data_IF_595818269059
#
_entry.id   IF_595818269059
#
_cell.length_a   1.000
_cell.length_b   1.000
_cell.length_c   1.000
_cell.angle_alpha   90.00
_cell.angle_beta   90.00
_cell.angle_gamma   90.00
#
_symmetry.space_group_name_H-M   'P 1'
#
loop_
_entity.id
_entity.type
_entity.pdbx_description
1 polymer ?
#
# COMPACT_ATOMS: atom_id res chain seq x y z
N UNK A 1 -9.58 -10.08 10.07
CA UNK A 1 -9.99 -8.74 10.91
C UNK A 1 -10.40 -7.67 9.69
N UNK A 2 -10.80 -6.28 10.61
CA UNK A 2 -10.66 -5.31 10.12
C UNK A 2 -9.91 -4.54 10.38
N UNK A 3 -9.02 -3.88 9.70
CA UNK A 3 -8.34 -2.56 10.10
C UNK A 3 -8.43 -1.27 9.49
N UNK A 4 -8.20 -0.23 10.50
CA UNK A 4 -8.56 1.11 9.75
C UNK A 4 -7.28 2.24 9.75
N UNK A 5 -6.58 2.62 9.23
CA UNK A 5 -5.47 3.26 8.76
C UNK A 5 -5.39 4.25 8.54
N UNK A 6 -4.58 5.24 8.30
CA UNK A 6 -4.46 6.71 7.42
C UNK A 6 -3.28 7.20 7.11
N UNK A 7 -2.88 8.22 6.19
CA UNK A 7 -1.93 8.99 5.93
C UNK A 7 -1.44 9.58 7.38
N UNK A 8 -0.62 10.29 7.48
CA UNK A 8 0.26 11.25 8.21
C UNK A 8 -0.94 11.96 8.82
N UNK A 9 -1.07 12.34 7.86
CA UNK A 9 -2.35 14.36 8.26
C UNK A 9 -3.65 13.20 8.47
N UNK A 10 -4.07 12.33 8.38
CA UNK A 10 -5.57 11.52 8.61
C UNK A 10 -6.79 12.29 6.98
N UNK A 11 -5.87 13.06 6.23
CA UNK A 11 -6.64 13.65 5.20
C UNK A 11 -7.16 12.39 4.23
N UNK A 12 -6.46 11.47 4.10
CA UNK A 12 -6.17 10.33 3.46
C UNK A 12 -6.65 8.63 4.64
N UNK A 13 -7.87 8.42 4.70
CA UNK A 13 -7.94 7.01 5.72
C UNK A 13 -8.70 6.01 4.54
N UNK A 14 -8.49 5.19 4.89
CA UNK A 14 -8.99 3.69 4.69
C UNK A 14 -8.97 2.90 6.09
N UNK A 15 -10.48 1.41 5.50
CA UNK A 15 -10.61 0.33 6.06
C UNK A 15 -9.73 -1.16 4.85
N UNK A 16 -9.68 -1.82 5.76
CA UNK A 16 -8.95 -3.07 4.74
C UNK A 16 -9.36 -4.94 6.24
N UNK A 17 -9.81 -5.38 4.85
CA UNK A 17 -10.19 -6.70 5.87
C UNK A 17 -9.35 -7.72 5.11
N UNK A 18 -8.92 -8.41 6.20
CA UNK A 18 -8.18 -9.52 5.86
C UNK A 18 -7.16 -10.26 7.46
N UNK A 19 -6.12 -10.64 7.20
CA UNK A 19 -5.13 -10.89 8.07
C UNK A 19 -3.77 -10.50 7.37
N UNK A 20 -2.82 -9.91 8.31
CA UNK A 20 -1.79 -9.05 8.01
C UNK A 20 -0.52 -10.06 8.55
N UNK A 21 -0.15 -11.42 7.70
CA UNK A 21 0.55 -12.68 8.23
C UNK A 21 2.20 -12.12 7.67
N UNK A 22 2.54 -11.52 7.02
CA UNK A 22 3.51 -10.78 6.57
C UNK A 22 3.38 -9.38 5.70
N UNK A 23 4.53 -9.53 5.58
CA UNK A 23 4.57 -7.26 5.00
C UNK A 23 5.61 -7.79 3.88
N UNK A 24 5.48 -6.83 2.57
CA UNK A 24 6.87 -7.08 1.54
C UNK A 24 7.37 -6.07 1.38
N UNK A 25 8.91 -6.05 1.42
CA UNK A 25 9.47 -5.06 1.53
C UNK A 25 10.28 -4.85 -0.21
N UNK A 26 10.12 -3.95 -1.21
CA UNK A 26 10.60 -4.09 -2.67
C UNK A 26 11.76 -2.88 -2.52
N UNK A 27 12.94 -3.62 -2.82
CA UNK A 27 14.52 -2.83 -3.29
C UNK A 27 14.23 -1.65 -4.62
N UNK A 28 13.34 -1.94 -5.34
CA UNK A 28 13.46 -1.23 -6.71
C UNK A 28 13.69 0.49 -6.80
N UNK A 29 13.68 1.35 -7.70
CA UNK A 29 14.28 2.25 -7.00
C UNK A 29 13.04 3.32 -6.73
N UNK A 30 12.17 2.97 -6.89
CA UNK A 30 10.65 3.62 -6.06
C UNK A 30 10.46 3.27 -4.71
N UNK A 31 10.47 1.72 -4.39
CA UNK A 31 9.70 1.35 -3.87
C UNK A 31 10.60 1.48 -2.44
N UNK A 32 12.38 1.45 -2.51
CA UNK A 32 13.36 1.35 -1.32
C UNK A 32 12.92 2.84 -1.04
N UNK A 33 12.77 4.05 -1.90
CA UNK A 33 12.33 5.36 -1.22
C UNK A 33 11.70 5.73 -0.81
N UNK A 34 10.64 5.32 -0.89
CA UNK A 34 9.17 5.15 0.09
C UNK A 34 9.01 4.37 1.54
N UNK A 35 9.70 3.25 1.39
CA UNK A 35 10.29 2.76 2.71
C UNK A 35 8.85 2.03 3.33
N UNK A 36 7.91 1.77 2.10
CA UNK A 36 6.72 0.78 2.27
C UNK A 36 6.67 -0.55 2.70
N UNK A 37 6.09 -1.07 3.70
CA UNK A 37 5.56 -2.10 4.52
C UNK A 37 4.55 -2.62 3.73
N UNK A 38 4.18 -3.59 2.44
CA UNK A 38 3.08 -3.61 1.78
C UNK A 38 2.32 -5.24 2.07
N UNK A 39 1.14 -4.96 2.60
CA UNK A 39 -0.04 -5.98 2.60
C UNK A 39 -0.67 -6.36 1.25
N UNK A 40 -0.39 -6.95 1.00
CA UNK A 40 -1.47 -7.32 -0.38
C UNK A 40 -2.97 -7.90 0.15
N UNK A 41 -3.73 -7.31 -0.52
CA UNK A 41 -5.26 -7.59 -0.20
C UNK A 41 -6.12 -7.41 -1.76
N UNK A 42 -7.38 -8.32 -1.32
CA UNK A 42 -8.00 -8.18 -3.12
C UNK A 42 -8.54 -6.91 -3.05
N UNK A 43 -8.84 -6.15 -4.25
CA UNK A 43 -9.27 -4.75 -4.43
C UNK A 43 -10.68 -4.37 -3.66
N UNK A 44 -11.48 -5.19 -3.38
CA UNK A 44 -13.03 -5.71 -2.63
C UNK A 44 -13.02 -5.57 -1.16
N UNK A 45 -11.63 -5.90 -0.97
CA UNK A 45 -11.19 -6.01 0.72
C UNK A 45 -10.69 -4.73 1.09
N UNK A 46 -10.79 -3.48 0.74
CA UNK A 46 -10.08 -2.43 1.03
C UNK A 46 -11.19 -1.53 0.28
N UNK A 47 -11.56 -0.46 1.57
CA UNK A 47 -12.26 0.57 1.25
C UNK A 47 -11.99 1.94 1.73
N UNK A 48 -11.43 2.78 0.24
CA UNK A 48 -10.89 4.52 0.81
C UNK A 48 -12.21 5.02 1.16
N UNK A 49 -12.12 5.54 2.50
CA UNK A 49 -13.10 6.67 3.55
C UNK A 49 -13.06 8.17 3.31
N UNK A 50 -12.24 8.44 2.29
CA UNK A 50 -12.31 9.63 1.90
C UNK A 50 -12.38 9.94 0.38
N UNK A 51 -12.27 11.24 0.09
CA UNK A 51 -12.85 11.64 -1.46
C UNK A 51 -11.31 11.57 -2.30
N UNK A 52 -11.85 10.92 -3.67
CA UNK A 52 -10.67 9.96 -4.58
C UNK A 52 -9.37 11.46 -4.70
N UNK A 53 -9.99 12.86 -4.91
CA UNK A 53 -9.52 14.10 -4.87
C UNK A 53 -8.16 14.54 -3.93
N UNK A 54 -8.14 13.34 -2.86
CA UNK A 54 -7.59 14.02 -1.57
C UNK A 54 -6.22 13.15 -2.01
N UNK A 55 -6.43 11.99 -2.47
CA UNK A 55 -5.36 11.12 -2.95
C UNK A 55 -4.40 11.27 -4.51
N UNK A 56 -3.72 11.71 -4.66
CA UNK A 56 -2.42 11.53 -6.14
C UNK A 56 -2.68 10.21 -6.08
N UNK A 57 -2.28 9.97 -7.59
CA UNK A 57 -1.51 8.82 -8.28
C UNK A 57 -0.29 9.24 -9.11
N UNK A 58 0.88 8.26 -8.86
CA UNK A 58 2.02 8.25 -9.78
C UNK A 58 2.17 7.31 -10.51
N UNK A 59 2.22 6.93 -11.56
CA UNK A 59 2.64 5.82 -12.65
C UNK A 59 4.15 5.31 -13.23
N UNK A 60 4.52 4.38 -12.71
CA UNK A 60 5.87 4.42 -12.82
C UNK A 60 6.12 3.19 -13.50
N UNK A 61 7.36 2.89 -14.08
CA UNK A 61 7.52 1.68 -14.74
C UNK A 61 6.77 0.88 -16.15
N UNK A 62 5.89 -0.05 -15.88
CA UNK A 62 5.13 -0.64 -16.82
C UNK A 62 4.11 0.35 -16.39
N UNK A 63 3.72 1.06 -15.74
CA UNK A 63 2.25 1.66 -15.26
C UNK A 63 1.26 0.90 -14.74
N UNK A 64 1.60 -0.17 -14.61
CA UNK A 64 0.88 -1.87 -13.68
C UNK A 64 -0.03 -0.79 -11.87
N UNK A 65 0.69 -0.36 -11.78
CA UNK A 65 0.41 -0.03 -10.38
C UNK A 65 0.36 1.32 -10.07
N UNK A 66 -0.93 2.23 -9.89
CA UNK A 66 -1.31 3.53 -8.83
C UNK A 66 -0.90 3.34 -7.91
N UNK A 67 0.32 4.06 -7.78
CA UNK A 67 0.68 4.32 -6.39
C UNK A 67 0.07 5.52 -5.48
N UNK A 68 -0.62 5.49 -4.90
CA UNK A 68 -1.35 6.36 -4.23
C UNK A 68 -0.91 7.08 -3.21
N UNK A 69 -0.81 8.43 -3.25
CA UNK A 69 -0.33 9.27 -2.05
C UNK A 69 -0.87 10.49 -1.43
N UNK A 70 -1.08 10.74 -0.54
CA UNK A 70 -1.57 11.95 0.18
C UNK A 70 -1.35 12.84 -0.30
N UNK A 71 -1.60 13.88 -1.17
CA UNK A 71 -1.45 15.24 -1.73
C UNK A 71 -1.47 16.56 -0.50
N UNK A 72 -1.65 16.27 0.80
CA UNK A 72 -1.23 17.12 1.92
C UNK A 72 -0.03 16.88 2.57
N UNK A 73 0.24 15.53 2.91
CA UNK A 73 1.26 14.96 3.64
C UNK A 73 2.59 13.74 2.57
N UNK A 74 2.02 13.57 1.69
CA UNK A 74 2.80 12.96 0.72
C UNK A 74 3.14 11.34 1.02
N UNK A 75 2.51 11.01 2.51
CA UNK A 75 2.89 9.74 2.42
C UNK A 75 2.11 8.49 1.72
N UNK A 76 2.26 7.88 1.48
CA UNK A 76 1.98 6.32 0.26
C UNK A 76 1.55 5.41 0.95
N UNK A 77 -0.14 5.86 1.84
CA UNK A 77 -1.10 5.06 2.43
C UNK A 77 -1.22 3.39 1.48
N UNK A 78 -1.56 3.53 0.27
CA UNK A 78 -1.56 2.35 -0.29
C UNK A 78 -1.06 2.19 -1.99
N UNK A 79 -1.50 1.59 -2.93
CA UNK A 79 -1.16 1.23 -4.27
C UNK A 79 -2.25 0.41 -4.94
N UNK A 80 -2.85 0.38 -5.73
CA UNK A 80 -4.07 0.01 -6.58
C UNK A 80 -3.04 -0.79 -7.97
N UNK A 81 -3.49 -1.96 -7.99
CA UNK A 81 -2.67 -2.46 -8.95
C UNK A 81 -3.21 -3.89 -9.43
N UNK A 82 -3.15 -5.55 -10.31
CA UNK A 82 -3.54 -6.37 -10.00
C UNK A 82 -2.80 -7.29 -9.95
N UNK A 83 -3.41 -8.39 -9.90
CA UNK A 83 -2.90 -10.52 -9.40
C UNK A 83 -1.92 -10.14 -11.29
N UNK A 84 -1.13 -11.33 -11.42
CA UNK A 84 -0.52 -12.15 -12.64
C UNK A 84 -2.10 -12.75 -13.54
N UNK A 85 -3.18 -12.98 -12.27
CA UNK A 85 -4.16 -13.40 -13.17
C UNK A 85 -5.47 -12.44 -13.49
N UNK A 86 -4.37 -11.35 -13.31
CA UNK A 86 -5.55 -9.60 -13.99
C UNK A 86 -6.64 -9.37 -12.69
N UNK A 87 -6.54 -10.39 -11.70
CA UNK A 87 -7.75 -9.43 -10.48
C UNK A 87 -6.99 -8.28 -10.01
N UNK A 88 -7.80 -7.42 -9.67
CA UNK A 88 -7.68 -6.19 -8.88
C UNK A 88 -7.29 -6.11 -7.70
N UNK A 89 -6.27 -5.53 -7.21
CA UNK A 89 -5.52 -5.48 -5.88
C UNK A 89 -5.12 -4.43 -5.29
N UNK A 90 -4.95 -4.46 -4.21
CA UNK A 90 -4.36 -3.18 -3.00
C UNK A 90 -2.93 -4.13 -2.44
N UNK A 91 -2.22 -3.03 -2.85
CA UNK A 91 -0.72 -3.13 -1.58
C UNK A 91 -1.15 -1.93 -0.52
N UNK A 92 -1.33 -2.25 0.67
CA UNK A 92 -1.59 -1.72 1.77
C UNK A 92 -0.31 -1.42 2.25
N UNK A 93 -0.07 0.21 2.83
CA UNK A 93 1.26 0.41 3.31
C UNK A 93 0.93 0.16 4.77
N UNK A 94 1.78 -1.14 5.82
CA UNK A 94 1.11 -1.79 7.33
C UNK A 94 1.63 -0.14 7.85
N UNK A 95 2.89 0.57 7.79
CA UNK A 95 3.10 1.60 8.50
C UNK A 95 2.23 3.07 8.73
N UNK A 96 0.91 2.93 7.99
CA UNK A 96 -0.23 3.65 8.11
C UNK A 96 -1.49 2.95 8.72
N UNK A 97 -1.52 1.83 9.22
CA UNK A 97 -2.64 1.12 9.83
C UNK A 97 -2.25 1.14 11.01
N UNK A 98 -3.21 1.72 11.75
CA UNK A 98 -3.66 1.90 13.14
C UNK A 98 -3.40 0.49 14.34
N UNK A 99 -2.32 1.20 14.87
CA UNK A 99 -2.15 -0.01 16.55
C UNK A 99 -1.87 -1.34 15.96
N UNK A 100 -1.45 -1.52 15.24
CA UNK A 100 -0.26 -2.56 15.10
C UNK A 100 0.76 -2.84 15.34
N UNK A 101 1.66 -3.89 16.14
CA UNK A 101 2.86 -4.54 16.18
C UNK A 101 3.87 -4.19 14.57
N UNK A 102 4.53 -3.58 14.66
CA UNK A 102 5.04 -3.82 13.09
C UNK A 102 6.52 -4.29 13.18
N UNK A 103 6.36 -4.81 14.48
CA UNK A 103 7.66 -6.00 15.13
C UNK A 103 7.84 -6.71 15.08
N UNK A 104 6.30 -6.88 15.33
CA UNK A 104 5.71 -8.86 15.32
C UNK A 104 5.35 -8.89 13.76
N UNK A 105 5.60 -8.44 12.90
CA UNK A 105 5.30 -8.40 11.69
C UNK A 105 6.35 -8.83 10.54
N UNK A 106 6.47 -10.38 10.32
CA UNK A 106 7.69 -11.04 9.25
C UNK A 106 7.92 -9.89 8.28
N UNK A 107 8.34 -9.38 7.49
CA UNK A 107 9.11 -9.05 6.42
C UNK A 107 9.76 -9.60 5.41
N UNK A 108 9.01 -10.48 4.62
CA UNK A 108 9.85 -10.85 2.88
C UNK A 108 10.35 -9.92 2.34
N UNK A 109 11.17 -9.72 1.77
CA UNK A 109 12.16 -9.09 0.83
C UNK A 109 12.31 -9.38 -0.58
N UNK A 110 11.58 -8.34 -1.84
CA UNK A 110 11.47 -8.85 -2.82
C UNK A 110 12.61 -8.08 -3.73
N UNK A 111 12.87 -8.98 -4.68
CA UNK A 111 14.34 -7.78 -5.36
C UNK A 111 13.34 -7.66 -6.50
N UNK A 112 13.06 -6.24 -6.82
CA UNK A 112 12.13 -5.72 -7.43
C UNK A 112 12.94 -4.92 -8.90
N UNK A 113 14.47 -4.63 -8.43
CA UNK A 113 15.63 -4.18 -9.21
C UNK A 113 16.18 -5.26 -10.57
N UNK A 114 15.51 -6.53 -9.92
CA UNK A 114 16.03 -7.55 -11.17
C UNK A 114 14.63 -7.91 -12.28
N UNK A 115 13.36 -7.25 -12.18
CA UNK A 115 12.25 -7.94 -12.80
C UNK A 115 11.97 -6.30 -13.59
N UNK A 116 12.39 -5.52 -13.91
CA UNK A 116 12.42 -4.00 -14.00
C UNK A 116 12.29 -3.97 -16.03
#
# INVERSE_FOLDING_TARGET
MNYQGSCHCGNVKFEAEGEIASALSCNCSMCQRKGMLMWFVSRSAMRVLTPEENAGAYLFNKHAIKHRFCLTCGIHPYSEGTTPAGEPMAAINIRCIDGIDLQAIPVNHFDGRSIR
#
